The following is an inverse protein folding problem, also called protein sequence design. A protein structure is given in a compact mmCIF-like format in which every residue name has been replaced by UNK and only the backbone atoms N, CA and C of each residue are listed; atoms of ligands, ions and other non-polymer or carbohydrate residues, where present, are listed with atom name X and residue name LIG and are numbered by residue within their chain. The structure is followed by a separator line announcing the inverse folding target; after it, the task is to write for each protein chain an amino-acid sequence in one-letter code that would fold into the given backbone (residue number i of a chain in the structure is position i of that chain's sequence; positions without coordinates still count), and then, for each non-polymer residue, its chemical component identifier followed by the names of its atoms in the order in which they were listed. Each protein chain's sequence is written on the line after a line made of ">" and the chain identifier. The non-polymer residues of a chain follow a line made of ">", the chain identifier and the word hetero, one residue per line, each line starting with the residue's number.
data_IF_292346792496
#
_entry.id   IF_292346792496
#
_cell.length_a   1.000
_cell.length_b   1.000
_cell.length_c   1.000
_cell.angle_alpha   90.00
_cell.angle_beta   90.00
_cell.angle_gamma   90.00
#
_symmetry.space_group_name_H-M   'P 1'
#
loop_
_entity.id
_entity.type
_entity.pdbx_description
1 polymer ?
#
# COMPACT_ATOMS: atom_id res chain seq x y z
N UNK A 1 -4.97 20.44 -22.99
CA UNK A 1 -5.29 18.89 -22.42
C UNK A 1 -4.70 18.84 -21.29
N UNK A 2 -5.42 18.93 -20.10
CA UNK A 2 -4.74 18.94 -18.48
C UNK A 2 -4.07 17.64 -17.94
N UNK A 3 -2.87 18.14 -17.54
CA UNK A 3 -1.91 17.00 -17.72
C UNK A 3 -2.86 16.26 -16.47
N UNK A 4 -3.39 14.44 -16.59
CA UNK A 4 -3.87 14.25 -15.95
C UNK A 4 -2.93 13.11 -15.07
N UNK A 5 -2.56 13.74 -13.86
CA UNK A 5 -1.85 13.15 -12.57
C UNK A 5 -2.31 12.10 -12.62
N UNK A 6 -1.34 10.68 -13.12
CA UNK A 6 -1.17 9.29 -13.15
C UNK A 6 -1.72 8.86 -11.89
N UNK A 7 -2.44 8.00 -11.31
CA UNK A 7 -2.56 7.14 -10.18
C UNK A 7 -1.75 6.48 -9.61
N UNK A 8 -1.11 5.73 -10.38
CA UNK A 8 0.22 4.69 -10.45
C UNK A 8 1.31 4.97 -11.38
N UNK A 9 2.48 4.44 -10.98
CA UNK A 9 3.99 4.58 -11.19
C UNK A 9 3.79 3.14 -12.61
N UNK A 10 3.67 3.38 -13.31
CA UNK A 10 4.04 1.77 -13.80
C UNK A 10 5.01 1.87 -14.47
N UNK A 11 6.14 2.65 -14.47
CA UNK A 11 7.36 2.32 -14.73
C UNK A 11 7.95 1.40 -13.42
N UNK A 12 7.57 0.90 -12.31
CA UNK A 12 7.78 0.55 -11.06
C UNK A 12 7.09 -0.92 -10.94
N UNK A 13 6.72 -1.57 -12.35
CA UNK A 13 5.85 -2.83 -11.95
C UNK A 13 7.09 -3.91 -12.38
N UNK A 14 6.76 -4.49 -11.36
CA UNK A 14 8.09 -6.13 -11.46
C UNK A 14 7.47 -7.12 -12.40
N UNK A 15 6.48 -7.02 -12.85
CA UNK A 15 5.79 -8.29 -13.86
C UNK A 15 4.57 -7.78 -14.42
N UNK A 16 4.21 -8.48 -15.46
CA UNK A 16 3.41 -8.25 -16.56
C UNK A 16 1.83 -8.41 -16.15
N UNK A 17 1.50 -9.35 -14.70
CA UNK A 17 0.78 -9.41 -14.07
C UNK A 17 0.49 -8.14 -12.98
N UNK A 18 1.20 -7.44 -12.70
CA UNK A 18 1.36 -6.42 -11.84
C UNK A 18 0.49 -4.88 -12.63
N UNK A 19 1.20 -4.53 -14.39
CA UNK A 19 0.88 -3.84 -15.27
C UNK A 19 -0.25 -3.87 -15.45
N UNK A 20 -0.57 -5.24 -15.91
CA UNK A 20 -2.34 -5.07 -16.11
C UNK A 20 -3.64 -4.77 -15.55
N UNK A 21 -2.91 -5.44 -13.70
CA UNK A 21 -3.79 -4.79 -12.54
C UNK A 21 -3.77 -3.03 -12.15
N UNK A 22 -2.55 -2.67 -12.38
CA UNK A 22 -2.51 -0.92 -12.27
C UNK A 22 -3.00 -0.67 -13.56
N UNK A 23 -2.88 -0.83 -14.87
CA UNK A 23 -3.56 -0.23 -15.91
C UNK A 23 -5.44 -0.39 -15.89
N UNK A 24 -5.72 -1.68 -15.69
CA UNK A 24 -7.02 -1.55 -15.17
C UNK A 24 -7.84 -0.12 -14.14
N UNK A 25 -6.68 -0.40 -13.34
CA UNK A 25 -7.50 0.42 -11.77
C UNK A 25 -7.05 1.94 -12.80
N UNK A 26 -5.94 2.79 -12.94
CA UNK A 26 -5.83 3.52 -13.55
C UNK A 26 -6.72 3.97 -14.89
N UNK A 27 -7.28 2.73 -15.55
CA UNK A 27 -8.53 3.64 -16.37
C UNK A 27 -9.43 3.33 -15.66
N UNK A 28 -9.89 2.42 -14.88
CA UNK A 28 -10.78 2.90 -13.85
C UNK A 28 -11.23 4.42 -12.94
N UNK A 29 -9.68 4.70 -12.95
CA UNK A 29 -9.89 6.13 -11.75
C UNK A 29 -10.03 5.56 -10.04
N UNK A 30 -9.66 4.41 -10.10
CA UNK A 30 -9.55 3.72 -8.77
C UNK A 30 -8.67 3.55 -7.95
N UNK A 31 -8.21 3.83 -6.92
CA UNK A 31 -6.92 3.25 -5.89
C UNK A 31 -7.62 1.99 -5.15
N UNK A 32 -6.56 1.20 -6.33
CA UNK A 32 -6.23 -0.30 -5.56
C UNK A 32 -6.21 -0.29 -3.92
N UNK A 33 -5.99 0.54 -3.45
CA UNK A 33 -5.59 0.48 -2.04
C UNK A 33 -7.10 1.30 -1.14
N UNK A 34 -8.27 1.81 -1.86
CA UNK A 34 -9.34 2.31 -1.80
C UNK A 34 -10.32 0.97 -1.56
N UNK A 35 -11.41 1.19 -0.58
CA UNK A 35 -12.12 0.21 -0.78
C UNK A 35 -12.88 -0.22 -2.01
N UNK A 36 -13.12 0.55 -3.04
CA UNK A 36 -13.69 0.29 -4.32
C UNK A 36 -12.43 -0.60 -4.95
N UNK A 37 -10.93 -0.94 -4.89
CA UNK A 37 -10.40 -1.28 -5.23
C UNK A 37 -9.87 -2.33 -4.34
N UNK A 38 -10.07 -2.56 -2.96
CA UNK A 38 -9.94 -3.69 -2.22
C UNK A 38 -10.27 -5.01 -2.14
N UNK A 39 -11.41 -5.72 -3.33
CA UNK A 39 -11.97 -6.67 -3.49
C UNK A 39 -11.23 -8.10 -2.90
N UNK A 40 -12.08 -8.89 -2.79
CA UNK A 40 -11.70 -10.24 -2.06
C UNK A 40 -10.70 -11.07 -3.15
N UNK A 41 -10.90 -10.78 -4.69
CA UNK A 41 -9.93 -11.22 -5.22
C UNK A 41 -8.64 -10.67 -5.77
N UNK A 42 -8.74 -9.43 -5.17
CA UNK A 42 -7.78 -8.47 -5.78
C UNK A 42 -6.56 -8.08 -4.61
N UNK A 43 -6.76 -8.47 -3.32
CA UNK A 43 -6.11 -8.16 -2.04
C UNK A 43 -6.18 -9.61 -1.21
N UNK A 44 -4.73 -10.35 -1.01
CA UNK A 44 -5.34 -11.43 0.23
C UNK A 44 -5.29 -10.97 0.98
N UNK A 45 -5.78 -10.61 1.96
CA UNK A 45 -6.35 -9.99 3.14
C UNK A 45 -5.67 -11.54 4.30
N UNK A 46 -5.05 -10.87 5.02
CA UNK A 46 -4.61 -11.74 6.18
C UNK A 46 -5.22 -12.10 7.28
N UNK A 47 -5.63 -10.61 7.67
CA UNK A 47 -5.84 -9.87 8.75
C UNK A 47 -6.70 -8.45 8.81
N UNK A 48 -7.85 -7.89 9.56
CA UNK A 48 -7.97 -6.35 9.60
C UNK A 48 -8.51 -6.22 10.74
N UNK A 49 -8.05 -5.05 11.19
CA UNK A 49 -8.65 -3.96 12.15
C UNK A 49 -9.47 -2.80 11.88
N UNK A 50 -9.96 -2.11 12.68
CA UNK A 50 -10.54 -0.58 12.79
C UNK A 50 -9.95 -0.09 11.99
N UNK A 51 -8.68 0.22 11.44
CA UNK A 51 -8.18 1.23 11.02
C UNK A 51 -7.18 0.63 9.70
N UNK A 52 -6.73 -0.84 10.30
CA UNK A 52 -5.86 -0.89 9.20
C UNK A 52 -6.33 -2.66 8.31
N UNK A 53 -5.63 -2.99 7.27
CA UNK A 53 -6.02 -4.39 6.82
C UNK A 53 -4.60 -4.41 6.65
N UNK A 54 -4.42 -6.00 6.94
CA UNK A 54 -2.81 -6.66 6.57
C UNK A 54 -3.29 -7.46 5.54
N UNK A 55 -2.58 -7.42 4.67
CA UNK A 55 -2.46 -8.17 3.17
C UNK A 55 -1.22 -9.11 3.08
N UNK A 56 -1.40 -10.20 1.79
CA UNK A 56 -0.07 -10.86 1.28
C UNK A 56 0.46 -9.49 0.25
N UNK A 57 1.59 -9.27 0.11
CA UNK A 57 1.91 -8.70 -1.42
C UNK A 57 1.87 -9.28 -2.42
N UNK A 58 1.01 -9.43 -3.60
CA UNK A 58 0.47 -10.15 -4.28
C UNK A 58 1.69 -10.47 -5.26
N UNK A 59 2.68 -9.77 -5.08
CA UNK A 59 4.18 -9.13 -5.98
C UNK A 59 5.21 -9.26 -5.28
N UNK A 60 5.84 -9.94 -4.28
CA UNK A 60 6.74 -10.10 -3.43
C UNK A 60 8.01 -9.99 -3.99
N UNK A 61 9.02 -9.62 -3.35
CA UNK A 61 9.98 -9.30 -3.57
C UNK A 61 10.89 -10.75 -3.94
N UNK A 62 11.95 -10.45 -4.80
CA UNK A 62 12.53 -11.95 -4.85
C UNK A 62 13.49 -12.10 -3.43
N UNK A 63 13.63 -13.22 -2.99
CA UNK A 63 13.85 -13.38 -1.89
C UNK A 63 13.04 -13.25 -0.53
N UNK A 64 12.21 -13.05 -0.46
CA UNK A 64 11.24 -12.64 0.77
C UNK A 64 10.50 -13.87 1.37
N UNK A 65 10.28 -14.75 1.84
CA UNK A 65 9.10 -15.35 3.01
C UNK A 65 7.96 -15.16 2.96
N UNK A 66 8.23 -14.07 3.58
CA UNK A 66 7.44 -13.18 3.98
C UNK A 66 6.74 -11.84 3.59
N UNK A 67 6.45 -11.20 2.69
CA UNK A 67 6.11 -10.17 2.59
C UNK A 67 4.44 -9.40 2.72
N UNK A 68 4.43 -8.56 3.58
CA UNK A 68 3.21 -8.21 3.88
C UNK A 68 2.82 -6.32 3.44
N UNK A 69 1.67 -6.07 3.04
CA UNK A 69 1.47 -4.84 2.99
C UNK A 69 0.30 -4.38 4.17
N UNK A 70 0.69 -3.22 4.42
CA UNK A 70 -0.59 -2.53 5.73
C UNK A 70 -1.16 -1.55 4.83
N UNK A 71 -2.55 -1.25 4.70
CA UNK A 71 -3.39 -0.55 3.99
C UNK A 71 -4.20 0.45 5.05
N UNK A 72 -4.34 1.41 5.56
CA UNK A 72 -5.13 2.15 5.91
C UNK A 72 -6.13 2.29 5.68
N UNK A 73 -7.28 2.24 6.35
CA UNK A 73 -8.53 2.20 5.59
C UNK A 73 -8.95 3.57 4.98
N UNK A 74 -8.45 4.72 5.79
CA UNK A 74 -8.36 5.79 5.05
C UNK A 74 -7.24 6.37 3.53
N UNK A 75 -7.80 7.07 3.14
CA UNK A 75 -7.32 7.26 1.99
C UNK A 75 -6.16 9.04 2.22
N UNK A 76 -4.60 8.64 2.23
CA UNK A 76 -4.26 9.44 2.46
C UNK A 76 -3.22 9.69 1.55
N UNK A 77 -2.66 10.86 1.11
CA UNK A 77 -1.29 11.19 -0.18
C UNK A 77 -0.05 11.19 0.58
N UNK A 78 0.39 11.47 2.20
CA UNK A 78 1.48 11.36 3.24
C UNK A 78 1.20 10.87 3.92
N UNK A 79 2.53 10.41 4.73
CA UNK A 79 2.60 9.64 5.40
C UNK A 79 2.28 10.31 7.57
N UNK A 80 2.23 11.31 7.23
CA UNK A 80 1.95 12.85 8.06
C UNK A 80 0.42 12.84 8.61
N UNK A 81 -0.63 12.23 7.33
CA UNK A 81 -2.09 12.16 7.63
C UNK A 81 -2.55 11.56 8.30
N UNK A 82 -1.90 10.04 8.98
CA UNK A 82 -2.31 8.71 9.19
C UNK A 82 -2.37 9.00 10.65
N UNK A 83 -3.63 9.15 11.33
CA UNK A 83 -4.16 9.21 12.70
C UNK A 83 -3.17 8.45 13.55
N UNK A 84 -2.66 9.58 14.48
CA UNK A 84 -1.54 9.40 15.86
C UNK A 84 -1.99 8.00 16.24
N UNK A 85 -3.16 8.19 16.58
CA UNK A 85 -4.29 6.68 17.37
C UNK A 85 -4.15 5.51 16.56
N UNK A 86 -3.63 5.67 15.03
CA UNK A 86 -4.04 4.52 14.32
C UNK A 86 -2.91 3.92 14.21
N UNK A 87 -1.80 3.59 14.80
CA UNK A 87 -0.43 3.47 14.89
C UNK A 87 0.05 2.49 15.88
N UNK A 88 -1.02 2.54 17.00
CA UNK A 88 -0.78 1.08 17.69
C UNK A 88 -1.61 -0.13 17.67
N UNK A 89 -2.98 0.19 16.93
CA UNK A 89 -3.22 -0.87 16.06
C UNK A 89 -2.46 -2.04 15.23
N UNK A 90 -1.59 -1.46 14.27
CA UNK A 90 -1.02 -1.43 13.55
C UNK A 90 -0.30 -2.32 13.76
N UNK A 91 0.70 -2.17 14.95
CA UNK A 91 1.91 -2.69 15.61
C UNK A 91 1.43 -3.43 16.20
N UNK A 92 0.13 -3.74 17.09
CA UNK A 92 -0.60 -4.92 17.52
C UNK A 92 -0.80 -5.95 16.54
N UNK A 93 -1.33 -5.92 15.42
CA UNK A 93 -1.24 -6.62 14.42
C UNK A 93 -0.52 -7.56 13.24
N UNK A 94 0.74 -6.67 13.34
CA UNK A 94 1.73 -7.43 13.20
C UNK A 94 2.19 -8.07 14.53
N UNK A 95 2.29 -7.53 15.82
CA UNK A 95 2.43 -8.64 16.31
C UNK A 95 1.81 -9.56 16.52
N UNK A 96 0.70 -9.38 16.40
CA UNK A 96 -0.07 -11.21 16.69
C UNK A 96 0.00 -11.98 15.31
N UNK A 97 0.75 -11.21 14.32
CA UNK A 97 0.74 -12.19 13.35
C UNK A 97 1.65 -12.78 12.83
N UNK A 98 3.12 -12.10 13.27
CA UNK A 98 4.23 -12.62 13.11
C UNK A 98 5.24 -12.95 14.47
N UNK A 99 4.19 -13.08 15.53
CA UNK A 99 5.15 -13.68 16.65
C UNK A 99 6.26 -12.67 17.52
N UNK A 100 6.77 -13.45 18.30
CA UNK A 100 7.83 -12.99 18.95
C UNK A 100 9.33 -13.42 18.41
N UNK A 101 9.39 -14.28 17.03
CA UNK A 101 10.32 -15.05 16.89
C UNK A 101 11.36 -14.33 14.91
N UNK A 102 10.48 -13.57 14.61
CA UNK A 102 10.33 -13.00 13.71
C UNK A 102 11.05 -11.14 13.45
N UNK A 103 12.19 -11.62 12.99
CA UNK A 103 12.48 -9.66 12.49
C UNK A 103 11.86 -9.35 11.68
N UNK A 104 11.20 -7.87 11.37
CA UNK A 104 10.95 -7.28 10.56
C UNK A 104 11.38 -5.88 10.01
N UNK A 105 11.30 -5.78 8.60
CA UNK A 105 11.70 -4.31 8.14
C UNK A 105 10.16 -4.16 7.73
N UNK A 106 10.25 -2.55 7.82
CA UNK A 106 8.80 -1.94 7.45
C UNK A 106 9.27 -0.62 6.64
N UNK A 107 9.08 -1.26 5.17
CA UNK A 107 9.22 0.20 4.17
C UNK A 107 8.16 0.94 4.43
N UNK A 108 8.13 1.82 3.94
CA UNK A 108 6.91 3.30 4.36
C UNK A 108 7.10 3.75 2.33
N UNK A 109 5.98 3.04 1.48
CA UNK A 109 6.27 3.90 0.57
C UNK A 109 4.88 4.61 0.07
N UNK A 110 5.89 6.09 -0.32
CA UNK A 110 4.76 7.60 -0.51
C UNK A 110 5.14 7.99 -2.25
N UNK A 111 3.71 7.79 -2.38
CA UNK A 111 3.61 8.09 -3.90
C UNK A 111 4.24 9.90 -4.12
N UNK A 112 4.25 10.36 -5.04
CA UNK A 112 5.40 11.10 -6.09
C UNK A 112 4.62 12.58 -5.80
N UNK A 113 3.58 12.57 -5.28
CA UNK A 113 2.18 13.80 -5.23
C UNK A 113 3.33 15.06 -4.26
N UNK A 114 4.22 14.48 -3.25
CA UNK A 114 4.56 15.88 -3.09
C UNK A 114 6.48 16.07 -2.76
N UNK A 115 6.78 15.74 -3.91
CA UNK A 115 8.18 15.53 -4.30
C UNK A 115 9.05 16.82 -4.68
N UNK A 116 7.71 17.61 -5.30
CA UNK A 116 8.08 19.11 -5.74
C UNK A 116 8.13 20.23 -4.99
N UNK A 117 7.98 19.72 -3.28
CA UNK A 117 7.91 20.91 -2.09
C UNK A 117 9.10 21.09 -1.51
N UNK A 118 10.08 19.90 -1.95
CA UNK A 118 11.67 19.85 -1.12
C UNK A 118 12.70 20.40 -1.93
N UNK A 119 11.93 20.57 -3.29
CA UNK A 119 13.43 21.04 -4.56
C UNK A 119 13.65 22.47 -4.40
N UNK A 120 12.76 23.06 -3.60
CA UNK A 120 12.82 24.58 -3.76
C UNK A 120 13.15 25.34 -2.40
N UNK A 121 13.61 24.35 -1.51
CA UNK A 121 14.42 25.51 -0.35
C UNK A 121 16.24 25.29 -0.33
#
# INVERSE_FOLDING_TARGET
>A
MTDRKRLYNLARVRNAGQMAEMERFEAAGICMFCPEGLGPADVPIVTQGERWIIARNKHPYEGTALHYIAIYRVHVQSFSEVAGEAWPELFRLFAELVGPTCSFVMAVQVGLAHLQLLSSS
#
